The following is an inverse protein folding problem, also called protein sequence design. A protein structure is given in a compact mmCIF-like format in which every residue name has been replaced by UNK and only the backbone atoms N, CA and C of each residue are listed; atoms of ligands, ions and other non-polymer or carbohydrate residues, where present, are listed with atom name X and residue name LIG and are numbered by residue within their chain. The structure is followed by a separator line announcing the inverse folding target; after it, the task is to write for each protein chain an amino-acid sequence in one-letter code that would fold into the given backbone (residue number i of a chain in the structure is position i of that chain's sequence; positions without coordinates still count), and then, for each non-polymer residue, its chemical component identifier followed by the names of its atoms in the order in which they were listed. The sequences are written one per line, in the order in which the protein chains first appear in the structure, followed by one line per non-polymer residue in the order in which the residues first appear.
data_IF_801893508880
#
_entry.id   IF_801893508880
#
_cell.length_a   1.000
_cell.length_b   1.000
_cell.length_c   1.000
_cell.angle_alpha   90.00
_cell.angle_beta   90.00
_cell.angle_gamma   90.00
#
_symmetry.space_group_name_H-M   'P 1'
#
loop_
_entity.id
_entity.type
_entity.pdbx_description
1 polymer ?
#
# COMPACT_ATOMS: atom_id res chain seq x y z
N UNK A 1 7.70 13.82 8.65
CA UNK A 1 7.11 13.24 10.39
C UNK A 1 6.13 12.17 9.71
N UNK A 2 6.70 11.00 9.78
CA UNK A 2 6.00 9.77 9.04
C UNK A 2 5.28 8.86 9.78
N UNK A 3 4.68 8.71 11.54
CA UNK A 3 4.58 8.16 12.58
C UNK A 3 3.25 8.34 12.58
N UNK A 4 2.23 9.30 12.51
CA UNK A 4 1.10 9.59 12.41
C UNK A 4 -0.20 9.34 11.47
N UNK A 5 0.33 8.19 10.55
CA UNK A 5 -0.34 7.84 9.21
C UNK A 5 -0.24 6.60 9.24
N UNK A 6 0.63 5.65 10.09
CA UNK A 6 0.51 4.16 10.06
C UNK A 6 0.07 3.87 11.01
N UNK A 7 -0.88 4.39 12.00
CA UNK A 7 -2.17 3.86 12.89
C UNK A 7 -3.06 3.38 12.32
N UNK A 8 -3.40 2.32 12.39
CA UNK A 8 -4.92 2.20 11.88
C UNK A 8 -5.96 2.77 12.78
N UNK A 9 -7.14 3.28 12.40
CA UNK A 9 -8.29 3.80 12.85
C UNK A 9 -8.75 3.15 14.03
N UNK A 10 -8.63 1.21 13.95
CA UNK A 10 -8.97 0.20 14.96
C UNK A 10 -8.06 0.44 16.26
N UNK A 11 -6.84 1.07 16.45
CA UNK A 11 -6.17 1.11 17.04
C UNK A 11 -5.92 3.25 17.93
N UNK A 12 -6.32 3.98 16.84
CA UNK A 12 -6.88 5.30 17.22
C UNK A 12 -8.31 5.45 17.73
N UNK A 13 -9.12 4.36 17.87
CA UNK A 13 -10.53 4.65 18.23
C UNK A 13 -10.07 3.68 20.05
N UNK A 14 -9.17 3.05 20.28
CA UNK A 14 -8.95 2.61 21.35
C UNK A 14 -8.23 3.96 22.21
N UNK A 15 -7.39 4.94 21.52
CA UNK A 15 -6.68 6.21 22.18
C UNK A 15 -7.43 7.30 22.49
N UNK A 16 -8.91 7.23 21.42
CA UNK A 16 -9.76 8.17 21.13
C UNK A 16 -10.76 7.94 21.02
N UNK A 17 -11.77 8.42 21.94
CA UNK A 17 -13.02 7.86 22.31
C UNK A 17 -14.30 8.54 21.27
N UNK A 18 -13.74 9.01 20.49
CA UNK A 18 -14.21 10.32 19.29
C UNK A 18 -13.96 10.36 18.04
N UNK A 19 -12.78 8.62 18.17
CA UNK A 19 -12.42 8.42 16.72
C UNK A 19 -13.60 7.19 16.28
N UNK A 20 -14.21 6.59 15.01
CA UNK A 20 -14.47 5.64 14.98
C UNK A 20 -13.52 4.37 14.14
N UNK A 21 -13.58 3.33 14.51
CA UNK A 21 -12.75 2.52 14.58
C UNK A 21 -13.21 1.66 12.77
N UNK A 22 -14.16 2.41 12.24
CA UNK A 22 -14.21 1.73 11.18
C UNK A 22 -12.98 2.22 9.45
N UNK A 23 -13.11 1.80 8.44
CA UNK A 23 -11.97 1.88 7.77
C UNK A 23 -12.06 3.20 7.23
N UNK A 24 -11.53 4.22 7.07
CA UNK A 24 -11.81 5.50 6.28
C UNK A 24 -12.07 5.91 4.44
N UNK A 25 -11.46 4.96 3.76
CA UNK A 25 -11.96 4.54 2.74
C UNK A 25 -13.18 3.68 2.40
N UNK A 26 -13.25 2.68 3.13
CA UNK A 26 -14.46 1.72 2.61
C UNK A 26 -15.68 2.12 3.66
N UNK A 27 -15.44 2.36 4.43
CA UNK A 27 -16.56 2.58 5.56
C UNK A 27 -17.24 1.24 6.46
N UNK A 28 -16.66 0.24 5.93
CA UNK A 28 -17.25 -1.00 5.96
C UNK A 28 -16.87 -1.81 7.33
N UNK A 29 -15.65 -1.70 7.87
CA UNK A 29 -14.42 -2.68 8.99
C UNK A 29 -14.54 -2.03 10.03
N UNK A 30 -14.05 -2.92 11.21
CA UNK A 30 -13.31 -2.41 12.17
C UNK A 30 -11.88 -2.46 11.71
N UNK A 31 -10.71 -1.39 11.72
CA UNK A 31 -9.95 -1.24 10.92
C UNK A 31 -8.49 -2.13 11.59
N UNK A 32 -8.16 -3.05 11.03
CA UNK A 32 -6.87 -3.99 10.77
C UNK A 32 -5.63 -3.50 9.78
N UNK A 33 -4.59 -3.23 10.32
CA UNK A 33 -3.43 -2.66 9.05
C UNK A 33 -3.48 -3.66 7.62
N UNK A 34 -3.78 -4.72 8.10
CA UNK A 34 -3.95 -5.58 6.57
C UNK A 34 -5.01 -5.33 5.83
N UNK A 35 -5.96 -5.01 6.41
CA UNK A 35 -7.34 -4.26 5.84
C UNK A 35 -7.03 -3.12 4.79
N UNK A 36 -6.47 -2.00 5.56
CA UNK A 36 -5.65 -0.50 5.45
C UNK A 36 -4.73 -0.85 3.87
N UNK A 37 -3.87 -1.57 4.34
CA UNK A 37 -2.88 -1.75 3.22
C UNK A 37 -3.14 -2.74 1.96
N UNK A 38 -3.99 -3.77 2.48
CA UNK A 38 -3.98 -4.87 1.24
C UNK A 38 -5.36 -4.81 1.05
N UNK A 39 -6.22 -5.53 2.20
CA UNK A 39 -7.61 -5.97 1.91
C UNK A 39 -8.83 -4.79 1.56
N UNK A 40 -8.86 -3.50 1.92
CA UNK A 40 -9.34 -2.17 1.55
C UNK A 40 -9.68 -2.48 0.05
N UNK A 41 -10.70 -2.17 -0.52
CA UNK A 41 -11.08 -2.05 -2.03
C UNK A 41 -10.34 -1.42 -2.85
N UNK A 42 -9.80 0.01 -2.25
CA UNK A 42 -9.12 1.43 -2.84
C UNK A 42 -8.04 0.82 -2.59
N UNK A 43 -7.36 0.27 -1.45
CA UNK A 43 -5.90 -0.60 -1.53
C UNK A 43 -5.60 -2.07 -2.69
N UNK A 44 -6.36 -2.33 -3.07
CA UNK A 44 -6.15 -3.50 -4.39
C UNK A 44 -6.43 -2.57 -5.47
N UNK A 45 -7.56 -1.48 -5.34
CA UNK A 45 -7.37 -1.04 -7.10
C UNK A 45 -5.67 -0.11 -7.39
N UNK A 46 -5.30 0.34 -5.84
CA UNK A 46 -3.71 0.64 -6.00
C UNK A 46 -2.62 0.15 -6.47
N UNK A 47 -2.66 -1.34 -5.47
CA UNK A 47 -1.44 -2.15 -5.71
C UNK A 47 -2.04 -2.73 -7.30
N UNK A 48 -2.95 -3.05 -7.53
CA UNK A 48 -3.20 -4.12 -9.13
C UNK A 48 -2.56 -2.56 -9.79
N UNK A 49 -2.49 -1.01 -9.94
CA UNK A 49 -1.91 -0.14 -10.70
C UNK A 49 0.03 -0.34 -10.88
N UNK A 50 -0.04 -0.45 -9.57
CA UNK A 50 1.45 -0.72 -9.38
C UNK A 50 2.11 -1.66 -9.66
N UNK A 51 1.48 -2.98 -9.74
CA UNK A 51 2.12 -4.35 -10.19
C UNK A 51 1.87 -4.31 -11.86
N UNK A 52 0.97 -3.77 -12.31
CA UNK A 52 0.64 -4.25 -13.90
C UNK A 52 2.02 -2.84 -14.43
N UNK A 53 2.10 -1.51 -14.07
CA UNK A 53 3.24 -1.23 -14.10
C UNK A 53 4.59 -1.58 -14.06
N UNK A 54 5.34 -2.35 -12.80
CA UNK A 54 6.18 -2.94 -12.79
C UNK A 54 6.45 -4.31 -13.62
N UNK A 55 5.30 -4.72 -13.84
CA UNK A 55 5.63 -6.25 -14.92
C UNK A 55 5.90 -5.75 -16.22
N UNK A 56 5.35 -4.16 -16.54
CA UNK A 56 5.64 -3.73 -18.14
C UNK A 56 7.48 -3.33 -17.56
N UNK A 57 7.82 -2.84 -16.75
CA UNK A 57 8.61 -2.25 -16.47
C UNK A 57 10.27 -2.94 -16.43
N UNK A 58 9.80 -4.50 -15.75
CA UNK A 58 10.64 -5.28 -15.70
C UNK A 58 10.85 -6.24 -16.65
N UNK A 59 9.77 -6.36 -17.44
CA UNK A 59 9.43 -7.58 -18.56
C UNK A 59 9.27 -8.80 -18.42
N UNK A 60 8.69 -8.99 -16.70
CA UNK A 60 8.04 -9.86 -16.47
C UNK A 60 7.24 -10.39 -15.20
N UNK A 61 6.49 -11.54 -15.30
CA UNK A 61 5.40 -11.43 -14.62
C UNK A 61 5.82 -11.78 -13.35
N UNK A 62 5.25 -11.09 -12.43
CA UNK A 62 4.98 -11.02 -10.53
C UNK A 62 3.94 -11.57 -10.32
N UNK A 63 3.48 -12.52 -9.05
CA UNK A 63 2.55 -12.92 -8.09
C UNK A 63 2.26 -11.55 -7.65
N UNK A 64 0.85 -11.03 -7.73
CA UNK A 64 0.12 -10.16 -6.83
C UNK A 64 -0.24 -10.49 -4.99
N UNK A 65 1.12 -10.59 -4.71
CA UNK A 65 1.07 -11.28 -3.39
C UNK A 65 1.25 -10.25 -2.03
N UNK A 66 0.64 -10.30 -1.05
CA UNK A 66 0.94 -9.08 0.12
C UNK A 66 2.32 -9.28 0.43
N UNK A 67 3.01 -10.66 0.46
CA UNK A 67 4.41 -11.03 1.36
C UNK A 67 4.90 -9.99 0.29
N UNK A 68 4.98 -10.02 -1.31
CA UNK A 68 5.75 -9.42 -2.47
C UNK A 68 5.66 -7.71 -1.79
N UNK A 69 4.43 -7.29 -2.34
CA UNK A 69 3.80 -5.94 -2.25
C UNK A 69 4.03 -4.67 -0.91
N UNK A 70 3.95 -5.54 0.25
CA UNK A 70 3.89 -5.02 1.51
C UNK A 70 5.33 -5.27 2.17
N UNK A 71 5.61 -6.46 2.00
CA UNK A 71 7.12 -6.97 2.73
C UNK A 71 7.90 -6.78 1.97
N UNK A 72 7.86 -6.83 1.13
CA UNK A 72 9.20 -7.13 -0.01
C UNK A 72 9.88 -8.26 -0.11
N UNK A 73 9.26 -9.53 -0.12
CA UNK A 73 9.57 -10.92 0.35
C UNK A 73 9.38 -11.46 -1.29
N UNK A 74 10.33 -11.04 -2.29
CA UNK A 74 10.82 -11.01 -3.48
C UNK A 74 10.85 -12.65 -3.88
N UNK A 75 10.33 -13.60 -4.62
CA UNK A 75 10.60 -14.77 -4.62
C UNK A 75 11.97 -15.08 -5.58
N UNK A 76 12.55 -16.45 -5.31
CA UNK A 76 13.70 -16.56 -6.22
C UNK A 76 13.65 -16.62 -7.45
N UNK A 77 14.24 -16.12 -8.03
CA UNK A 77 14.06 -16.23 -9.93
C UNK A 77 14.23 -14.48 -10.04
N UNK A 78 14.76 -13.98 -9.57
CA UNK A 78 14.89 -12.46 -10.43
C UNK A 78 16.17 -11.98 -10.21
N UNK A 79 16.62 -11.52 -10.67
CA UNK A 79 18.41 -10.78 -11.01
C UNK A 79 18.56 -10.05 -10.02
N UNK A 80 19.69 -9.95 -9.34
CA UNK A 80 20.17 -8.81 -8.44
C UNK A 80 19.60 -7.25 -8.49
N UNK A 81 19.72 -7.10 -9.75
CA UNK A 81 19.26 -5.50 -9.89
C UNK A 81 17.86 -5.82 -10.16
N UNK A 82 17.16 -6.51 -10.70
CA UNK A 82 15.19 -6.43 -10.72
C UNK A 82 15.17 -6.90 -9.38
N UNK A 83 15.10 -7.08 -8.39
CA UNK A 83 15.14 -7.29 -7.15
C UNK A 83 15.38 -5.94 -6.70
N UNK A 84 16.63 -5.03 -6.29
CA UNK A 84 17.04 -4.07 -5.90
C UNK A 84 15.72 -3.16 -6.62
N UNK A 85 15.28 -3.11 -8.04
CA UNK A 85 14.58 -2.34 -8.49
C UNK A 85 13.30 -2.28 -8.05
N UNK A 86 12.88 -3.99 -8.18
CA UNK A 86 11.18 -4.10 -7.55
C UNK A 86 10.86 -3.44 -6.10
N UNK A 87 12.20 -4.06 -5.07
CA UNK A 87 12.04 -3.38 -3.35
C UNK A 87 12.18 -1.69 -3.69
N UNK A 88 12.60 -1.09 -4.62
CA UNK A 88 12.33 0.66 -4.29
C UNK A 88 11.34 1.11 -5.02
N UNK A 89 11.13 0.19 -5.97
CA UNK A 89 9.50 0.57 -6.33
C UNK A 89 8.55 0.42 -5.21
N UNK A 90 8.28 -0.84 -4.28
CA UNK A 90 7.21 -1.01 -3.39
C UNK A 90 7.86 -0.05 -2.52
N UNK A 91 8.51 0.21 -1.79
CA UNK A 91 8.92 1.60 -1.13
C UNK A 91 8.68 2.67 -1.39
N UNK A 92 8.54 3.14 -2.63
CA UNK A 92 8.25 4.70 -2.99
C UNK A 92 6.47 4.62 -2.82
N UNK A 93 6.29 3.16 -3.68
CA UNK A 93 4.64 2.96 -3.71
C UNK A 93 4.09 3.15 -2.48
N UNK A 94 4.79 2.44 -1.04
CA UNK A 94 4.31 2.48 0.15
C UNK A 94 4.16 3.36 0.85
N UNK A 95 5.29 4.61 0.30
CA UNK A 95 5.18 6.17 1.17
C UNK A 95 4.48 7.14 0.55
N UNK A 96 4.13 6.54 -0.97
CA UNK A 96 3.33 7.66 -1.71
C UNK A 96 1.92 7.41 -1.31
N UNK A 97 1.58 5.83 -0.89
CA UNK A 97 -0.01 5.32 -0.57
C UNK A 97 -0.08 5.74 0.81
N UNK A 98 0.52 5.43 2.04
CA UNK A 98 0.57 6.26 3.24
C UNK A 98 0.18 7.59 3.58
N UNK A 99 1.42 8.27 2.77
CA UNK A 99 1.17 9.92 2.69
C UNK A 99 -0.23 10.53 1.91
N UNK A 100 -0.76 9.94 1.04
CA UNK A 100 -2.01 10.27 0.78
C UNK A 100 -3.39 9.36 0.94
N UNK A 101 -2.90 8.22 2.32
CA UNK A 101 -4.54 7.49 2.63
C UNK A 101 -5.35 8.05 3.13
N UNK A 102 -4.97 9.33 3.81
CA UNK A 102 -6.46 10.14 4.12
C UNK A 102 -6.74 11.34 3.51
N UNK A 103 -6.37 11.28 2.10
CA UNK A 103 -7.44 12.39 0.88
C UNK A 103 -7.50 11.76 0.48
N UNK A 104 -9.15 12.22 -0.25
CA UNK A 104 -9.75 11.35 -0.76
C UNK A 104 -9.49 10.77 -1.97
N UNK A 105 -8.75 11.42 -2.48
CA UNK A 105 -8.26 11.42 -3.92
C UNK A 105 -6.55 10.71 -3.85
N UNK A 106 -6.69 9.25 -4.52
CA UNK A 106 -5.18 9.28 -4.42
C UNK A 106 -4.61 9.23 -5.85
N UNK A 107 -4.64 10.66 -6.07
CA UNK A 107 -3.70 11.36 -7.11
C UNK A 107 -2.11 10.53 -7.48
N UNK A 108 -2.65 10.00 -8.47
CA UNK A 108 -1.24 9.82 -9.69
C UNK A 108 -0.79 10.05 -10.76
N UNK A 109 -1.03 11.55 -10.47
CA UNK A 109 0.05 12.28 -11.54
C UNK A 109 1.06 12.86 -11.14
N UNK A 110 2.29 12.51 -11.56
CA UNK A 110 3.37 12.99 -11.30
C UNK A 110 3.06 14.38 -12.02
N UNK A 111 3.56 15.43 -11.31
CA UNK A 111 3.56 16.91 -11.71
C UNK A 111 4.00 17.10 -12.79
N UNK A 112 3.71 18.16 -13.37
CA UNK A 112 4.26 18.80 -14.85
C UNK A 112 5.31 19.28 -14.10
#
# INVERSE_FOLDING_TARGET
MFYRWQFAPAKLAKMFKDKSAKCWKCHQTPETYYHMWWSCIEAKRYWTKIHTWLEKMIKQHIDLKSEIFLLGMVPEGYSKEKTYLIIHVLTAASIVFAQNWKNDKISIEGGK
#
